data_IF_994169277663
#
_entry.id   IF_994169277663
#
_cell.length_a   1.000
_cell.length_b   1.000
_cell.length_c   1.000
_cell.angle_alpha   90.00
_cell.angle_beta   90.00
_cell.angle_gamma   90.00
#
_symmetry.space_group_name_H-M   'P 1'
#
loop_
_entity.id
_entity.type
_entity.pdbx_description
1 polymer ?
#
# COMPACT_ATOMS: atom_id res chain seq x y z
N UNK A 1 7.21 0.78 -12.14
CA UNK A 1 5.13 0.46 -12.00
C UNK A 1 5.21 0.77 -13.51
N UNK A 2 4.45 -0.03 -14.16
CA UNK A 2 3.81 -0.27 -15.47
C UNK A 2 2.39 0.26 -15.37
N UNK A 3 1.84 1.40 -15.15
CA UNK A 3 0.57 1.86 -15.00
C UNK A 3 0.08 2.76 -16.15
N UNK A 4 -1.30 2.42 -16.81
CA UNK A 4 -1.82 3.50 -17.30
C UNK A 4 -2.60 4.19 -16.86
N UNK A 5 -2.48 5.64 -15.97
CA UNK A 5 -3.72 6.03 -15.58
C UNK A 5 -4.71 6.47 -16.07
N UNK A 6 -5.89 6.41 -15.41
CA UNK A 6 -7.20 6.91 -16.10
C UNK A 6 -7.94 4.65 -16.85
N UNK A 7 -6.70 4.26 -17.32
CA UNK A 7 -6.77 3.20 -18.24
C UNK A 7 -6.40 1.55 -17.02
N UNK A 8 -5.49 1.54 -16.25
CA UNK A 8 -5.27 0.45 -15.61
C UNK A 8 -6.13 0.01 -14.35
N UNK A 9 -6.75 -1.04 -14.03
CA UNK A 9 -7.46 -1.23 -12.61
C UNK A 9 -6.40 -2.19 -11.73
N UNK A 10 -6.62 -1.61 -10.63
CA UNK A 10 -6.81 -2.17 -9.07
C UNK A 10 -6.97 -3.74 -9.43
N UNK A 11 -5.85 -4.87 -8.96
CA UNK A 11 -6.05 -6.20 -8.91
C UNK A 11 -6.95 -6.29 -7.36
N UNK A 12 -7.15 -5.15 -6.62
CA UNK A 12 -8.26 -5.39 -5.32
C UNK A 12 -9.29 -4.91 -5.83
N UNK A 13 -9.59 -3.60 -5.45
CA UNK A 13 -10.52 -2.77 -5.69
C UNK A 13 -11.22 -2.83 -7.12
N UNK A 14 -10.54 -3.04 -7.83
CA UNK A 14 -10.96 -2.60 -9.48
C UNK A 14 -11.26 -1.45 -9.83
N UNK A 15 -10.64 -0.55 -9.41
CA UNK A 15 -10.94 0.94 -9.60
C UNK A 15 -9.40 1.70 -10.10
N UNK A 16 -10.19 2.47 -11.29
CA UNK A 16 -8.97 3.14 -12.18
C UNK A 16 -7.80 3.69 -11.49
N UNK A 17 -6.88 3.66 -11.83
CA UNK A 17 -5.15 4.20 -11.37
C UNK A 17 -5.94 5.61 -11.62
N UNK A 18 -5.71 7.16 -10.95
CA UNK A 18 -5.91 8.17 -10.64
C UNK A 18 -4.62 8.73 -10.11
N UNK A 19 -3.86 8.05 -8.64
CA UNK A 19 -3.06 8.52 -8.38
C UNK A 19 -1.72 8.43 -8.05
N UNK A 20 -0.82 8.83 -8.67
CA UNK A 20 0.75 8.49 -8.79
C UNK A 20 1.38 8.31 -7.12
N UNK A 21 1.01 9.26 -6.25
CA UNK A 21 1.69 8.63 -4.79
C UNK A 21 1.51 7.57 -4.40
N UNK A 22 0.23 6.41 -4.56
CA UNK A 22 0.07 5.31 -3.59
C UNK A 22 -0.01 4.04 -3.93
N UNK A 23 0.18 3.54 -5.51
CA UNK A 23 0.56 2.67 -6.29
C UNK A 23 1.44 1.79 -5.21
N UNK A 24 1.13 0.34 -5.67
CA UNK A 24 1.66 -0.56 -4.66
C UNK A 24 1.64 -2.13 -5.86
N UNK A 25 2.88 -3.13 -6.02
CA UNK A 25 2.94 -3.62 -6.99
C UNK A 25 3.53 -5.16 -6.17
N UNK A 26 3.01 -6.64 -6.22
CA UNK A 26 3.16 -7.68 -5.68
C UNK A 26 4.17 -8.58 -7.11
N UNK A 27 5.24 -8.78 -7.19
CA UNK A 27 6.10 -10.06 -8.22
C UNK A 27 5.87 -10.82 -7.50
N UNK A 28 5.42 -12.31 -8.55
CA UNK A 28 5.47 -13.11 -7.92
C UNK A 28 6.92 -14.06 -8.94
N UNK A 29 6.76 -15.26 -8.22
CA UNK A 29 7.66 -15.80 -8.25
C UNK A 29 7.76 -16.41 -9.70
N UNK A 30 6.75 -16.65 -10.77
CA UNK A 30 6.59 -16.74 -11.83
C UNK A 30 6.86 -15.47 -12.69
N UNK A 31 7.14 -14.34 -12.46
CA UNK A 31 7.28 -13.39 -12.81
C UNK A 31 6.18 -12.49 -13.36
N UNK A 32 4.75 -12.93 -12.87
CA UNK A 32 3.73 -11.93 -13.09
C UNK A 32 3.67 -10.98 -12.33
N UNK A 33 2.82 -10.02 -12.66
CA UNK A 33 2.66 -8.55 -11.40
C UNK A 33 1.10 -8.88 -11.15
N UNK A 34 0.74 -8.36 -10.11
CA UNK A 34 -0.82 -7.60 -9.74
C UNK A 34 0.03 -6.29 -8.88
N UNK A 35 -1.10 -5.41 -9.72
CA UNK A 35 -0.89 -3.98 -9.34
C UNK A 35 -2.11 -3.45 -8.50
N UNK A 36 -1.54 -2.35 -7.61
CA UNK A 36 -2.83 -1.60 -6.32
C UNK A 36 -2.80 -0.49 -7.12
N UNK A 37 -3.68 0.21 -6.57
CA UNK A 37 -4.08 2.24 -6.79
C UNK A 37 -3.70 2.08 -5.55
N UNK A 38 -3.52 1.47 -4.08
CA UNK A 38 -3.25 2.07 -3.23
C UNK A 38 -2.37 0.97 -1.93
N UNK A 39 -1.70 1.40 -1.05
CA UNK A 39 -1.15 0.57 0.00
C UNK A 39 -2.08 -0.59 0.49
N UNK A 40 -3.26 0.02 0.64
CA UNK A 40 -4.36 -0.60 1.74
C UNK A 40 -5.18 -1.79 0.81
N UNK A 41 -4.97 -1.59 -0.40
CA UNK A 41 -5.55 -2.09 -1.91
C UNK A 41 -4.43 -3.82 -1.76
N UNK A 42 -3.25 -3.44 -1.38
CA UNK A 42 -2.08 -4.65 -1.49
C UNK A 42 -2.38 -5.25 -0.61
N UNK A 43 -2.25 -4.56 0.65
CA UNK A 43 -2.48 -5.07 1.90
C UNK A 43 -3.43 -6.48 2.61
N UNK A 44 -4.82 -5.49 1.52
CA UNK A 44 -6.05 -6.66 1.94
C UNK A 44 -5.98 -7.86 0.80
N UNK A 45 -5.05 -7.91 -0.64
CA UNK A 45 -5.04 -8.47 -1.34
C UNK A 45 -4.12 -9.64 -0.65
N UNK A 46 -3.40 -9.44 0.56
CA UNK A 46 -2.10 -10.58 1.12
C UNK A 46 -3.20 -11.32 2.17
N UNK A 47 -3.71 -10.54 2.90
CA UNK A 47 -4.86 -10.71 4.19
C UNK A 47 -5.87 -11.65 3.61
N UNK A 48 -6.64 -11.41 2.30
CA UNK A 48 -7.84 -12.32 2.10
C UNK A 48 -6.95 -13.06 1.28
N UNK A 49 -5.72 -13.72 1.10
CA UNK A 49 -5.02 -14.66 1.00
C UNK A 49 -5.31 -15.02 -0.55
N UNK A 50 -5.47 -14.16 -1.22
CA UNK A 50 -5.93 -14.43 -2.79
C UNK A 50 -4.66 -15.16 -3.98
N UNK A 51 -3.70 -15.00 -3.12
CA UNK A 51 -2.11 -15.80 -3.95
C UNK A 51 -1.39 -16.11 -2.45
N UNK A 52 -1.07 -17.53 -2.22
CA UNK A 52 -0.35 -18.03 -0.97
C UNK A 52 1.07 -17.21 -1.12
N UNK A 53 1.38 -16.84 -0.20
CA UNK A 53 2.58 -16.52 0.59
C UNK A 53 3.69 -17.13 -0.27
N UNK A 54 3.83 -18.27 -0.31
CA UNK A 54 4.95 -18.96 -0.96
C UNK A 54 5.12 -18.22 -2.39
N UNK A 55 4.00 -17.44 -3.13
CA UNK A 55 4.17 -17.61 -4.06
C UNK A 55 4.92 -15.78 -4.53
N UNK A 56 5.24 -15.35 -3.59
CA UNK A 56 5.44 -13.67 -3.39
C UNK A 56 6.43 -13.49 -3.28
N UNK A 57 7.31 -12.86 -4.59
CA UNK A 57 9.01 -13.04 -4.46
C UNK A 57 8.78 -11.42 -3.75
N UNK A 58 8.16 -10.45 -4.51
CA UNK A 58 8.61 -9.28 -3.60
C UNK A 58 7.21 -8.18 -3.57
N UNK A 59 7.51 -7.65 -2.50
CA UNK A 59 6.54 -6.49 -2.24
C UNK A 59 6.76 -5.13 -2.43
N UNK A 60 6.25 -4.48 -3.72
CA UNK A 60 6.72 -2.85 -3.71
C UNK A 60 5.45 -1.93 -3.41
N UNK A 61 5.95 -0.70 -3.13
CA UNK A 61 5.53 0.61 -3.10
C UNK A 61 5.79 1.61 -3.83
N UNK A 62 5.13 2.47 -4.05
CA UNK A 62 5.70 3.80 -4.64
C UNK A 62 5.94 4.56 -3.62
N UNK A 63 7.40 5.14 -3.70
CA UNK A 63 7.53 6.17 -2.48
C UNK A 63 6.47 7.39 -3.09
N UNK A 64 5.62 7.66 -1.79
CA UNK A 64 5.28 8.97 -1.69
C UNK A 64 6.05 9.92 -2.38
N UNK A 65 7.10 10.43 -1.71
CA UNK A 65 7.94 11.53 -1.72
C UNK A 65 8.35 11.84 -2.95
N UNK A 66 8.75 10.69 -3.92
CA UNK A 66 9.31 10.11 -4.91
C UNK A 66 8.11 9.38 -5.96
N UNK A 67 7.18 10.12 -6.76
CA UNK A 67 6.29 9.26 -6.96
C UNK A 67 6.43 8.09 -8.46
N UNK A 68 7.66 8.47 -9.10
CA UNK A 68 7.82 7.54 -10.06
C UNK A 68 8.98 5.82 -9.67
N UNK A 69 9.00 5.85 -8.70
CA UNK A 69 9.97 5.24 -7.54
C UNK A 69 9.46 3.94 -6.82
N UNK A 70 9.95 3.24 -6.74
CA UNK A 70 9.38 1.73 -6.05
C UNK A 70 10.42 1.85 -5.26
N UNK A 71 9.98 0.96 -3.93
CA UNK A 71 10.80 1.01 -2.93
C UNK A 71 10.37 -0.54 -2.52
N UNK A 72 10.99 -0.92 -1.69
CA UNK A 72 10.71 -2.62 -0.96
C UNK A 72 9.66 -2.26 0.44
N UNK A 73 8.68 -2.69 -0.07
CA UNK A 73 7.03 -2.45 0.76
C UNK A 73 7.26 -3.06 1.76
N UNK A 74 8.05 -4.02 2.17
CA UNK A 74 7.99 -4.80 3.59
C UNK A 74 9.34 -4.30 4.39
N UNK A 75 9.98 -3.24 3.76
CA UNK A 75 11.34 -2.58 4.37
C UNK A 75 10.65 -0.68 4.11
N UNK A 76 9.88 -0.61 3.90
CA UNK A 76 9.39 0.86 3.61
C UNK A 76 8.82 1.34 5.12
N UNK A 77 8.98 2.86 5.42
CA UNK A 77 8.12 3.58 6.32
C UNK A 77 6.99 3.79 6.25
N UNK A 78 5.66 3.23 6.46
CA UNK A 78 4.30 4.10 6.12
C UNK A 78 4.15 5.24 7.25
N UNK A 79 3.36 6.09 6.69
CA UNK A 79 2.95 7.08 7.39
C UNK A 79 1.07 7.35 7.34
N UNK A 80 0.20 6.92 8.05
CA UNK A 80 -1.09 7.12 7.83
C UNK A 80 -1.47 8.68 8.80
N UNK A 81 -2.14 9.45 7.88
CA UNK A 81 -2.11 11.10 8.75
C UNK A 81 -3.51 10.96 7.75
N UNK A 82 -4.83 11.83 8.67
CA UNK A 82 -5.84 12.00 8.06
C UNK A 82 -5.54 13.63 7.11
N UNK A 83 -4.17 13.85 6.73
CA UNK A 83 -3.85 14.84 5.81
C UNK A 83 -3.26 14.67 4.83
N UNK A 84 -3.43 13.19 4.67
CA UNK A 84 -2.91 12.11 3.36
C UNK A 84 -4.28 11.39 2.50
N UNK A 85 -4.75 12.27 1.50
CA UNK A 85 -5.81 11.11 1.01
C UNK A 85 -5.54 10.42 -0.20
N UNK A 86 -5.97 8.95 0.47
CA UNK A 86 -5.54 7.87 -0.51
C UNK A 86 -6.59 7.48 -1.01
N UNK A 87 -6.25 6.52 -2.33
CA UNK A 87 -7.67 6.07 -3.21
C UNK A 87 -8.63 5.46 -2.25
N UNK A 88 -8.57 4.49 -0.96
CA UNK A 88 -9.47 4.05 -0.34
C UNK A 88 -9.75 4.58 0.85
N UNK A 89 -8.98 5.67 0.76
CA UNK A 89 -8.92 6.39 2.36
C UNK A 89 -9.19 6.26 3.80
N UNK A 90 -7.92 5.10 3.39
CA UNK A 90 -6.86 4.78 4.67
C UNK A 90 -5.95 5.77 5.12
N UNK A 91 -5.69 6.18 4.14
CA UNK A 91 -4.74 7.36 4.00
C UNK A 91 -3.65 7.40 4.52
N UNK A 92 -2.72 6.09 3.66
CA UNK A 92 -1.43 5.14 3.82
C UNK A 92 -0.44 6.17 3.00
N UNK A 93 0.74 6.73 3.03
CA UNK A 93 1.80 6.75 2.37
C UNK A 93 2.95 6.19 2.70
N UNK A 94 4.22 5.17 2.03
CA UNK A 94 5.24 4.71 1.71
C UNK A 94 5.72 5.90 1.32
N UNK A 95 7.10 5.14 1.84
CA UNK A 95 8.67 6.34 2.26
C UNK A 95 9.79 5.30 1.80
N UNK A 96 10.89 5.17 1.11
CA UNK A 96 11.67 4.72 1.11
C UNK A 96 12.94 4.75 1.97
N UNK A 97 12.64 6.18 2.86
CA UNK A 97 13.62 6.13 3.70
C UNK A 97 12.79 7.08 5.28
N UNK A 98 13.56 6.94 6.32
CA UNK A 98 13.20 6.97 7.94
C UNK A 98 13.48 8.64 7.30
N UNK A 99 14.00 9.37 6.59
CA UNK A 99 14.40 10.53 6.84
C UNK A 99 13.62 11.21 5.32
N UNK A 100 13.14 10.75 4.57
CA UNK A 100 11.67 11.50 3.93
C UNK A 100 10.39 11.24 4.78
N UNK A 101 10.19 10.26 5.49
CA UNK A 101 9.02 9.75 6.30
C UNK A 101 8.68 11.02 7.46
N UNK A 102 9.84 11.14 8.16
CA UNK A 102 9.95 12.26 9.36
C UNK A 102 10.17 13.46 8.75
N UNK A 103 10.49 13.93 7.51
CA UNK A 103 10.19 15.50 7.11
C UNK A 103 8.23 15.28 6.76
N UNK A 104 8.05 14.43 6.07
CA UNK A 104 6.55 14.40 6.07
C UNK A 104 5.70 14.53 7.44
N UNK A 105 5.90 13.22 7.85
CA UNK A 105 5.30 13.04 9.42
C UNK A 105 5.36 14.69 10.19
N UNK A 106 6.62 15.57 9.98
CA UNK A 106 6.26 17.03 10.96
C UNK A 106 5.64 17.62 10.28
N UNK A 107 5.15 17.76 9.50
CA UNK A 107 3.55 18.88 8.26
C UNK A 107 2.43 17.67 8.45
N UNK A 108 2.32 16.42 8.56
CA UNK A 108 0.77 15.84 8.35
C UNK A 108 0.54 15.29 9.33
N UNK A 109 1.48 14.90 10.67
CA UNK A 109 1.44 13.83 12.09
C UNK A 109 0.78 12.61 11.33
N UNK A 110 0.04 11.99 12.49
CA UNK A 110 -0.51 10.91 12.58
C UNK A 110 0.32 10.07 12.64
N UNK A 111 0.24 9.11 12.57
CA UNK A 111 0.77 7.78 12.96
C UNK A 111 2.32 6.78 11.66
N UNK A 112 3.36 6.59 12.28
CA UNK A 112 4.19 5.69 11.57
C UNK A 112 3.96 4.56 12.08
N UNK A 113 4.42 4.05 10.69
CA UNK A 113 3.72 2.23 10.79
C UNK A 113 4.98 1.79 9.93
N UNK A 114 5.34 0.17 10.75
CA UNK A 114 6.20 -0.74 9.53
C UNK A 114 5.53 -1.48 8.94
N UNK A 115 5.91 -2.35 7.70
CA UNK A 115 4.83 -3.16 7.09
C UNK A 115 3.54 -3.79 8.00
N UNK A 116 3.94 -4.46 8.87
CA UNK A 116 3.28 -5.25 9.98
C UNK A 116 2.11 -4.81 10.51
N UNK A 117 2.65 -2.98 10.58
CA UNK A 117 1.77 -1.97 11.47
C UNK A 117 0.61 -2.09 10.29
N UNK A 118 1.08 -1.48 9.24
CA UNK A 118 -0.21 -1.73 7.88
C UNK A 118 -1.25 -2.44 7.74
N UNK A 119 -0.32 -4.03 7.70
CA UNK A 119 -1.43 -5.11 7.49
C UNK A 119 -2.35 -5.55 9.05
N UNK A 120 -1.38 -4.92 10.07
CA UNK A 120 -2.39 -5.31 11.11
C UNK A 120 -4.04 -3.55 11.31
N UNK A 121 -3.52 -2.72 10.48
CA UNK A 121 -4.29 -1.59 10.47
C UNK A 121 -5.23 -2.08 9.89
N UNK A 122 -5.36 -2.83 8.33
CA UNK A 122 -6.35 -3.32 7.36
C UNK A 122 -6.90 -4.26 7.85
N UNK A 123 -6.31 -5.16 8.55
CA UNK A 123 -7.14 -6.48 8.81
C UNK A 123 -8.10 -6.01 9.99
N UNK A 124 -7.27 -4.90 11.10
CA UNK A 124 -8.64 -4.51 12.06
C UNK A 124 -9.56 -3.67 11.22
N UNK A 125 -9.51 -2.95 10.04
CA UNK A 125 -10.09 -1.86 9.65
C UNK A 125 -11.59 -2.46 8.42
N UNK A 126 -10.76 -3.92 7.92
CA UNK A 126 -11.33 -4.49 6.67
C UNK A 126 -11.68 -5.72 7.11
N UNK A 127 -11.41 -6.49 7.43
CA UNK A 127 -11.17 -7.68 8.00
C UNK A 127 -11.66 -8.43 9.70
N UNK A 128 -12.18 -7.81 10.16
CA UNK A 128 -12.58 -7.37 11.52
C UNK A 128 -13.56 -8.17 12.13
N UNK A 129 -13.73 -9.42 12.16
CA UNK A 129 -14.88 -10.10 12.36
C UNK A 129 -15.72 -9.31 12.59
N UNK A 130 -17.24 -9.40 13.00
CA UNK A 130 -18.26 -8.76 13.87
C UNK A 130 -17.98 -9.65 14.82
N UNK A 131 -18.44 -8.68 16.36
CA UNK A 131 -18.49 -9.64 17.68
C UNK A 131 -19.19 -10.65 17.57
N UNK A 132 -18.96 -11.53 17.91
CA UNK A 132 -19.85 -12.58 18.33
C UNK A 132 -20.79 -12.58 19.66
N UNK A 133 -22.04 -12.33 19.27
CA UNK A 133 -23.31 -12.35 20.80
C UNK A 133 -23.48 -13.22 21.34
#
# INVERSE_FOLDING_TARGET
>A
MRVEYYKSRCDYCKMLFQEKSFGAELELVNDSLRKFDATECLAAFLIDNRIPEARIRKVWAVDYSRPTVLVDGRKAVYIRSDSITSPMEVNIAAFGSRKAADSVYTRVGGEQLSWRGVLDLIRTRWFREPQKR
#
